data_IF_421185144107
#
_entry.id   IF_421185144107
#
_cell.length_a   1.000
_cell.length_b   1.000
_cell.length_c   1.000
_cell.angle_alpha   90.00
_cell.angle_beta   90.00
_cell.angle_gamma   90.00
#
_symmetry.space_group_name_H-M   'P 1'
#
loop_
_entity.id
_entity.type
_entity.pdbx_description
1 polymer ?
#
# COMPACT_ATOMS: atom_id res chain seq x y z
N UNK A 1 45.01 1.88 -12.57
CA UNK A 1 44.45 1.37 -13.32
C UNK A 1 42.95 0.80 -13.26
N UNK A 2 41.83 1.09 -12.89
CA UNK A 2 40.49 0.48 -12.69
C UNK A 2 39.67 0.08 -13.66
N UNK A 3 39.53 -1.33 -14.17
CA UNK A 3 38.69 -1.92 -15.29
C UNK A 3 37.26 -0.84 -15.56
N UNK A 4 37.02 -0.40 -16.80
CA UNK A 4 35.89 0.67 -16.89
C UNK A 4 34.86 -0.35 -17.01
N UNK A 5 33.54 -0.73 -16.16
CA UNK A 5 32.49 -1.65 -16.81
C UNK A 5 31.89 -0.93 -18.20
N UNK A 6 31.97 -1.25 -18.99
CA UNK A 6 31.68 -1.12 -20.51
C UNK A 6 30.10 -1.57 -20.31
N UNK A 7 29.17 -0.69 -20.04
CA UNK A 7 27.64 -0.81 -19.70
C UNK A 7 27.27 -0.47 -21.48
N UNK A 8 26.64 -1.39 -21.61
CA UNK A 8 25.83 -1.30 -23.36
C UNK A 8 25.22 -0.06 -23.39
N UNK A 9 25.34 0.90 -23.97
CA UNK A 9 24.23 1.85 -24.56
C UNK A 9 23.58 0.93 -25.53
N UNK A 10 22.09 0.14 -24.98
CA UNK A 10 21.56 -0.20 -25.69
C UNK A 10 19.93 0.39 -25.02
N UNK A 11 19.46 1.15 -25.20
CA UNK A 11 17.83 1.87 -25.33
C UNK A 11 16.64 0.69 -25.39
N UNK A 12 16.82 -0.67 -25.35
CA UNK A 12 15.89 -1.41 -25.67
C UNK A 12 15.14 -2.73 -24.71
N UNK A 13 15.39 -2.43 -22.97
CA UNK A 13 15.08 -3.87 -22.03
C UNK A 13 14.01 -2.96 -21.41
N UNK A 14 13.17 -2.36 -21.72
CA UNK A 14 12.07 -1.80 -20.79
C UNK A 14 10.67 -1.73 -21.56
N UNK A 15 10.39 -1.41 -22.92
CA UNK A 15 9.42 -1.95 -23.45
C UNK A 15 8.60 -3.02 -22.65
N UNK A 16 9.17 -3.73 -22.67
CA UNK A 16 8.70 -5.47 -22.26
C UNK A 16 7.47 -5.49 -20.64
N UNK A 17 8.43 -4.81 -20.04
CA UNK A 17 7.70 -5.17 -18.77
C UNK A 17 6.21 -4.40 -18.56
N UNK A 18 6.19 -3.40 -19.51
CA UNK A 18 4.87 -2.72 -19.45
C UNK A 18 3.74 -3.73 -20.71
N UNK A 19 4.49 -4.51 -21.57
CA UNK A 19 3.56 -5.25 -22.48
C UNK A 19 2.59 -6.58 -21.93
N UNK A 20 3.09 -6.63 -20.59
CA UNK A 20 2.59 -7.12 -19.96
C UNK A 20 2.11 -7.69 -18.63
N UNK A 21 1.42 -6.06 -18.26
CA UNK A 21 0.96 -5.60 -16.81
C UNK A 21 -0.59 -6.09 -17.06
N UNK A 22 -0.81 -7.17 -16.66
CA UNK A 22 -1.99 -7.86 -16.68
C UNK A 22 -2.46 -8.11 -14.62
N UNK A 23 -3.58 -7.07 -14.00
CA UNK A 23 -4.08 -7.29 -12.93
C UNK A 23 -4.04 -8.55 -12.27
N UNK A 24 -3.30 -9.08 -10.98
CA UNK A 24 -2.83 -10.21 -10.55
C UNK A 24 -3.70 -10.31 -8.90
N UNK A 25 -4.49 -9.44 -8.60
CA UNK A 25 -5.35 -9.64 -7.28
C UNK A 25 -6.70 -9.26 -7.87
N UNK A 26 -7.78 -9.83 -7.50
CA UNK A 26 -8.86 -10.21 -7.64
C UNK A 26 -9.59 -10.46 -6.74
N UNK A 27 -11.22 -9.10 -6.35
CA UNK A 27 -11.70 -9.36 -5.70
C UNK A 27 -13.03 -9.90 -6.20
N UNK A 28 -13.32 -11.19 -5.32
CA UNK A 28 -15.31 -11.60 -5.79
C UNK A 28 -15.71 -11.86 -4.40
N UNK A 29 -16.97 -10.66 -5.36
CA UNK A 29 -17.97 -10.47 -4.38
C UNK A 29 -19.11 -11.20 -4.74
N UNK A 30 -20.16 -11.92 -3.90
CA UNK A 30 -21.40 -12.61 -3.97
C UNK A 30 -22.05 -11.10 -4.24
N UNK A 31 -23.50 -11.42 -5.66
CA UNK A 31 -24.97 -10.99 -6.20
C UNK A 31 -25.71 -11.09 -4.90
N UNK A 32 -25.74 -10.56 -4.24
CA UNK A 32 -27.29 -10.87 -3.60
C UNK A 32 -27.85 -9.19 -2.72
N UNK A 33 -29.18 -9.41 -2.75
CA UNK A 33 -30.18 -8.67 -2.49
C UNK A 33 -29.87 -8.22 -0.91
N UNK A 34 -29.57 -9.46 0.14
CA UNK A 34 -29.14 -8.76 1.18
C UNK A 34 -27.53 -8.94 1.37
N UNK A 35 -27.20 -8.51 0.68
CA UNK A 35 -25.48 -8.25 0.66
C UNK A 35 -24.78 -9.64 1.38
N UNK A 36 -25.31 -10.73 1.16
CA UNK A 36 -24.47 -11.85 1.49
C UNK A 36 -23.19 -12.07 1.12
N UNK A 37 -22.42 -12.65 2.13
CA UNK A 37 -20.98 -13.04 1.63
C UNK A 37 -20.36 -14.33 1.83
N UNK A 38 -19.73 -14.78 1.44
CA UNK A 38 -18.79 -16.09 1.65
C UNK A 38 -18.97 -16.30 3.28
N UNK A 39 -19.16 -15.71 4.08
CA UNK A 39 -19.46 -16.33 5.45
C UNK A 39 -20.43 -17.44 5.67
N UNK A 40 -19.96 -18.31 6.35
CA UNK A 40 -21.11 -20.07 5.92
C UNK A 40 -20.66 -20.78 4.50
N UNK A 41 -20.10 -20.65 3.08
CA UNK A 41 -19.77 -21.04 1.97
C UNK A 41 -18.77 -21.83 2.47
N UNK A 42 -18.99 -23.29 1.65
CA UNK A 42 -18.20 -24.18 2.14
C UNK A 42 -16.55 -23.41 1.33
N UNK A 43 -15.62 -23.55 1.70
CA UNK A 43 -14.24 -23.12 1.23
C UNK A 43 -13.85 -24.61 0.15
N UNK A 44 -14.19 -25.93 -0.02
CA UNK A 44 -14.14 -26.92 -1.20
C UNK A 44 -15.12 -26.57 -2.28
N UNK A 45 -16.18 -25.93 -1.84
CA UNK A 45 -16.84 -24.78 -3.12
C UNK A 45 -16.14 -24.05 -3.62
N UNK A 46 -15.63 -23.45 -3.17
CA UNK A 46 -15.10 -22.06 -3.55
C UNK A 46 -13.39 -22.42 -4.41
N UNK A 47 -12.95 -23.43 -3.47
CA UNK A 47 -11.64 -24.05 -4.08
C UNK A 47 -12.31 -24.47 -5.58
N UNK A 48 -13.11 -25.56 -5.78
CA UNK A 48 -13.36 -26.16 -6.92
C UNK A 48 -14.16 -25.25 -7.84
N UNK A 49 -14.93 -24.51 -7.38
CA UNK A 49 -15.33 -23.59 -8.37
C UNK A 49 -14.73 -22.68 -9.13
N UNK A 50 -13.16 -22.30 -8.50
CA UNK A 50 -12.13 -21.58 -9.03
C UNK A 50 -11.39 -22.21 -9.88
N UNK A 51 -11.23 -23.28 -9.48
CA UNK A 51 -10.47 -24.49 -9.95
C UNK A 51 -10.88 -24.75 -11.26
N UNK A 52 -12.57 -25.14 -11.20
CA UNK A 52 -12.48 -25.68 -12.84
C UNK A 52 -12.24 -24.79 -13.57
N UNK A 53 -12.76 -23.34 -13.21
CA UNK A 53 -12.96 -21.70 -14.12
C UNK A 53 -11.40 -21.59 -14.97
N UNK A 54 -10.61 -21.65 -13.43
CA UNK A 54 -9.15 -20.74 -14.04
C UNK A 54 -7.80 -21.57 -13.67
N UNK A 55 -8.21 -23.22 -13.17
CA UNK A 55 -7.41 -23.49 -12.88
C UNK A 55 -6.62 -23.23 -11.16
N UNK A 56 -5.34 -23.65 -10.96
CA UNK A 56 -5.06 -23.65 -9.69
C UNK A 56 -4.15 -22.17 -9.58
N UNK A 57 -4.59 -21.55 -8.77
CA UNK A 57 -4.35 -20.27 -8.27
C UNK A 57 -3.87 -20.19 -7.15
N UNK A 58 -2.64 -18.65 -7.32
CA UNK A 58 -1.55 -18.71 -6.03
C UNK A 58 -1.91 -18.34 -4.51
N UNK A 59 -3.03 -17.96 -4.52
CA UNK A 59 -3.92 -17.93 -3.29
C UNK A 59 -5.21 -17.30 -3.39
N UNK A 60 -6.22 -18.05 -2.50
CA UNK A 60 -7.04 -17.79 -2.37
C UNK A 60 -7.33 -17.08 -0.41
N UNK A 61 -8.30 -16.15 -0.02
CA UNK A 61 -8.11 -15.76 0.69
C UNK A 61 -9.35 -14.81 1.30
N UNK A 62 -10.09 -15.13 2.09
CA UNK A 62 -11.44 -14.43 2.59
C UNK A 62 -10.84 -13.35 3.41
N UNK A 63 -11.59 -12.27 2.98
CA UNK A 63 -11.01 -10.94 3.72
C UNK A 63 -12.37 -11.01 4.74
N UNK A 64 -11.97 -10.18 5.59
CA UNK A 64 -12.95 -8.98 6.99
C UNK A 64 -14.07 -8.74 6.19
N UNK A 65 -14.43 -8.44 5.34
CA UNK A 65 -15.29 -7.71 4.17
C UNK A 65 -16.22 -9.20 4.43
N UNK A 66 -15.85 -10.61 4.26
CA UNK A 66 -16.49 -11.77 4.38
C UNK A 66 -16.43 -12.00 2.40
N UNK A 67 -15.58 -10.96 1.53
CA UNK A 67 -15.20 -11.26 0.24
C UNK A 67 -14.03 -12.01 0.19
N UNK A 68 -13.94 -12.51 -1.37
CA UNK A 68 -12.74 -13.47 -1.68
C UNK A 68 -12.03 -12.60 -2.10
N UNK A 69 -10.32 -12.78 -1.86
CA UNK A 69 -9.46 -12.05 -2.41
C UNK A 69 -8.61 -13.84 -3.04
N UNK A 70 -8.15 -13.45 -4.36
CA UNK A 70 -7.79 -14.36 -5.42
C UNK A 70 -6.34 -13.88 -5.88
N UNK A 71 -5.60 -14.84 -6.13
CA UNK A 71 -4.34 -13.96 -6.42
C UNK A 71 -4.04 -14.88 -7.45
N UNK A 72 -4.13 -14.44 -8.86
CA UNK A 72 -3.60 -15.34 -10.16
C UNK A 72 -2.09 -15.33 -10.57
N UNK A 73 -1.61 -16.45 -10.83
CA UNK A 73 -0.58 -16.65 -11.78
C UNK A 73 0.33 -16.08 -13.11
N UNK A 74 -0.96 -15.78 -13.67
CA UNK A 74 -1.04 -15.83 -15.46
C UNK A 74 -1.60 -14.78 -16.35
N UNK A 75 -1.64 -14.09 -16.94
CA UNK A 75 -2.26 -13.42 -18.33
C UNK A 75 -3.77 -13.95 -18.13
N UNK A 76 -3.72 -15.16 -18.98
CA UNK A 76 -4.63 -16.02 -19.31
C UNK A 76 -5.52 -16.16 -17.64
N UNK A 77 -4.69 -17.05 -16.69
CA UNK A 77 -5.82 -16.70 -15.67
C UNK A 77 -6.99 -15.60 -15.04
N UNK A 78 -5.76 -14.25 -14.94
CA UNK A 78 -6.55 -12.68 -14.91
C UNK A 78 -7.84 -12.73 -15.87
N UNK A 79 -7.66 -13.28 -17.41
CA UNK A 79 -8.51 -12.89 -18.30
C UNK A 79 -9.88 -13.91 -18.09
N UNK A 80 -9.73 -15.43 -17.58
CA UNK A 80 -10.64 -16.09 -17.19
C UNK A 80 -11.31 -15.97 -16.15
N UNK A 81 -11.12 -15.52 -14.60
CA UNK A 81 -11.18 -15.16 -13.75
C UNK A 81 -12.13 -13.86 -13.77
N UNK A 82 -12.12 -13.26 -14.89
CA UNK A 82 -13.43 -11.95 -15.02
C UNK A 82 -14.44 -12.68 -15.70
N UNK A 83 -14.33 -13.89 -16.54
CA UNK A 83 -15.51 -14.51 -16.92
C UNK A 83 -16.30 -15.02 -15.36
N UNK A 84 -15.71 -15.40 -14.57
CA UNK A 84 -17.05 -16.19 -13.51
C UNK A 84 -18.08 -15.32 -12.82
N UNK A 85 -19.19 -15.93 -13.19
CA UNK A 85 -19.97 -14.97 -12.70
C UNK A 85 -21.13 -16.06 -12.02
N UNK A 86 -21.02 -17.04 -11.55
CA UNK A 86 -21.45 -17.95 -10.60
C UNK A 86 -20.48 -19.42 -9.86
N UNK A 87 -20.61 -19.21 -8.88
CA UNK A 87 -20.02 -20.67 -7.79
C UNK A 87 -20.76 -21.42 -7.84
N UNK A 88 -21.18 -22.47 -8.26
CA UNK A 88 -22.19 -23.27 -8.11
C UNK A 88 -23.48 -22.38 -8.45
N UNK A 89 -24.29 -22.30 -7.50
CA UNK A 89 -25.74 -21.86 -7.61
C UNK A 89 -25.73 -20.16 -6.94
N UNK A 90 -24.51 -20.07 -6.46
CA UNK A 90 -24.42 -18.70 -6.01
C UNK A 90 -23.62 -17.37 -7.18
N UNK A 91 -24.28 -16.61 -7.52
CA UNK A 91 -24.06 -15.30 -8.42
C UNK A 91 -22.93 -14.51 -8.00
N UNK A 92 -21.53 -14.56 -8.60
CA UNK A 92 -20.52 -13.44 -8.11
C UNK A 92 -20.27 -12.23 -9.07
N UNK A 93 -19.88 -11.39 -8.82
CA UNK A 93 -18.92 -10.41 -9.23
C UNK A 93 -17.30 -10.28 -9.25
N UNK A 94 -16.67 -10.36 -10.10
CA UNK A 94 -15.02 -10.20 -9.98
C UNK A 94 -15.09 -9.11 -10.40
N UNK A 95 -13.69 -8.78 -9.70
CA UNK A 95 -12.99 -7.19 -10.35
C UNK A 95 -11.61 -6.94 -9.90
N UNK A 96 -10.94 -6.57 -10.95
CA UNK A 96 -9.56 -6.29 -10.23
C UNK A 96 -9.57 -5.49 -8.90
N UNK A 97 -8.61 -6.17 -7.70
CA UNK A 97 -8.35 -5.33 -6.22
C UNK A 97 -7.73 -3.42 -6.95
N UNK A 98 -8.54 -2.86 -6.21
CA UNK A 98 -8.28 -1.50 -6.78
C UNK A 98 -7.01 -1.15 -6.61
N UNK A 99 -6.38 -1.03 -5.15
CA UNK A 99 -4.89 -0.68 -4.10
C UNK A 99 -3.69 -2.08 -4.62
N UNK A 100 -3.96 -3.44 -4.44
CA UNK A 100 -2.89 -4.62 -4.58
C UNK A 100 -2.73 -4.24 -5.91
N UNK A 101 -3.25 -4.13 -7.46
CA UNK A 101 -2.81 -4.23 -8.43
C UNK A 101 -1.90 -2.65 -8.82
N UNK A 102 -1.96 -2.05 -7.74
CA UNK A 102 -0.57 -0.76 -7.82
C UNK A 102 0.06 -1.02 -7.03
N UNK A 103 1.16 0.31 -7.15
CA UNK A 103 2.86 0.62 -6.84
C UNK A 103 3.30 1.51 -7.10
N UNK A 104 3.44 2.26 -5.63
CA UNK A 104 3.96 3.62 -5.69
C UNK A 104 5.07 4.04 -5.69
N UNK A 105 5.74 4.89 -6.50
CA UNK A 105 7.29 4.84 -6.47
C UNK A 105 7.45 6.68 -5.95
N UNK A 106 8.57 6.87 -6.01
CA UNK A 106 9.04 8.54 -5.49
C UNK A 106 10.43 8.63 -6.65
N UNK A 107 10.01 9.60 -7.52
CA UNK A 107 11.22 10.64 -8.44
C UNK A 107 11.29 11.78 -7.53
N UNK A 108 12.72 12.19 -7.69
CA UNK A 108 13.20 13.36 -7.72
C UNK A 108 14.33 14.12 -9.04
N UNK A 109 12.90 15.22 -9.31
CA UNK A 109 13.47 16.09 -10.45
C UNK A 109 13.29 17.44 -9.90
N UNK A 110 13.79 18.74 -10.24
CA UNK A 110 13.73 20.01 -9.96
C UNK A 110 13.43 20.60 -11.44
N UNK A 111 13.44 20.08 -12.24
CA UNK A 111 12.92 20.46 -13.55
C UNK A 111 11.43 20.02 -14.27
N UNK A 112 10.84 18.96 -13.15
CA UNK A 112 9.60 19.39 -13.04
C UNK A 112 8.92 19.79 -11.87
N UNK A 113 9.53 20.56 -11.54
CA UNK A 113 9.10 21.54 -10.48
C UNK A 113 7.78 22.46 -10.23
N UNK A 114 8.02 23.06 -11.57
CA UNK A 114 6.97 24.20 -12.19
C UNK A 114 6.04 23.55 -13.24
N UNK A 115 6.54 22.22 -13.61
CA UNK A 115 5.31 22.05 -14.48
C UNK A 115 4.06 21.23 -13.47
N UNK A 116 2.75 21.19 -14.16
CA UNK A 116 1.43 20.77 -13.94
C UNK A 116 1.49 19.31 -13.69
N UNK A 117 0.81 18.75 -12.70
CA UNK A 117 0.86 17.63 -12.41
C UNK A 117 -0.12 16.75 -13.72
N UNK A 118 -0.82 17.40 -14.20
CA UNK A 118 -2.07 16.67 -15.11
C UNK A 118 -1.00 16.34 -16.46
N UNK A 119 -0.40 17.38 -16.78
CA UNK A 119 0.87 17.16 -17.81
C UNK A 119 1.82 16.22 -17.56
N UNK A 120 2.58 15.99 -16.50
CA UNK A 120 3.39 15.06 -16.11
C UNK A 120 2.69 13.59 -15.85
N UNK A 121 1.03 13.68 -15.71
CA UNK A 121 0.71 12.39 -15.58
C UNK A 121 0.30 11.56 -17.16
N UNK A 122 0.02 13.01 -18.16
CA UNK A 122 0.00 12.38 -19.15
C UNK A 122 1.29 11.90 -19.94
N UNK A 123 2.18 12.52 -19.67
CA UNK A 123 3.48 12.12 -20.44
C UNK A 123 3.75 11.42 -19.76
N UNK A 124 3.59 10.48 -18.66
CA UNK A 124 4.45 9.36 -18.03
C UNK A 124 3.43 8.29 -18.27
N UNK A 125 2.36 8.61 -18.87
CA UNK A 125 1.21 7.59 -18.88
C UNK A 125 1.29 6.76 -20.17
N UNK A 126 1.96 6.20 -20.98
CA UNK A 126 2.61 5.10 -21.55
C UNK A 126 3.51 4.58 -20.86
N UNK A 127 3.88 4.89 -19.42
CA UNK A 127 5.12 4.13 -19.05
C UNK A 127 4.29 3.54 -17.59
N UNK A 128 2.77 3.55 -17.80
CA UNK A 128 2.03 2.81 -16.77
C UNK A 128 2.01 3.76 -15.56
N UNK A 129 1.97 5.05 -15.20
CA UNK A 129 1.44 5.80 -14.60
C UNK A 129 -0.22 6.49 -14.47
N UNK A 130 -0.36 6.33 -13.52
CA UNK A 130 -2.07 6.60 -13.41
C UNK A 130 -2.44 7.68 -12.65
N UNK A 131 -1.42 8.16 -11.35
CA UNK A 131 -1.63 9.49 -10.60
C UNK A 131 -0.59 9.80 -10.39
N UNK A 132 -0.02 11.49 -10.39
CA UNK A 132 0.99 12.01 -10.14
C UNK A 132 0.78 12.97 -8.43
N UNK A 133 1.72 12.99 -8.21
CA UNK A 133 1.57 13.90 -6.62
C UNK A 133 2.48 14.44 -6.20
N UNK A 134 2.31 15.76 -5.79
CA UNK A 134 3.71 16.22 -5.15
C UNK A 134 3.55 15.76 -3.56
N UNK A 135 4.98 16.13 -3.19
CA UNK A 135 4.84 15.90 -1.74
C UNK A 135 5.51 17.10 -1.65
N UNK A 136 4.73 17.91 -0.26
CA UNK A 136 4.75 19.06 0.25
C UNK A 136 5.21 19.42 1.57
N UNK A 137 5.81 20.14 1.69
CA UNK A 137 6.47 20.67 3.29
C UNK A 137 5.71 21.72 3.79
N UNK A 138 5.41 21.38 5.26
CA UNK A 138 5.11 22.79 5.73
C UNK A 138 6.26 23.43 6.71
N UNK A 139 6.90 25.14 6.02
CA UNK A 139 7.25 25.23 6.64
C UNK A 139 7.05 26.72 7.32
N UNK A 140 6.73 27.15 8.26
CA UNK A 140 6.67 28.51 8.96
C UNK A 140 5.31 28.82 8.47
N UNK A 141 4.26 27.64 9.11
CA UNK A 141 2.72 27.65 8.63
C UNK A 141 2.54 27.68 7.07
N UNK A 142 3.51 27.76 6.12
CA UNK A 142 3.07 27.80 5.01
C UNK A 142 2.97 26.12 4.24
N UNK A 143 2.18 26.01 3.55
CA UNK A 143 2.64 24.72 2.33
C UNK A 143 3.50 24.85 1.36
N UNK A 144 5.02 24.49 1.56
CA UNK A 144 5.20 24.58 -0.15
C UNK A 144 5.37 23.43 -0.79
N UNK A 145 5.69 23.08 -1.81
CA UNK A 145 5.67 22.63 -2.91
C UNK A 145 7.49 22.28 -2.62
N UNK A 146 7.73 20.93 -2.98
CA UNK A 146 9.34 19.93 -3.29
C UNK A 146 9.47 19.73 -4.77
N UNK A 147 10.48 19.22 -4.97
CA UNK A 147 10.77 18.47 -6.18
C UNK A 147 10.96 17.18 -6.32
N UNK A 148 9.91 16.37 -5.01
CA UNK A 148 9.69 14.68 -5.40
C UNK A 148 8.28 14.75 -5.40
N UNK A 149 8.60 13.64 -6.45
CA UNK A 149 6.84 13.12 -7.11
C UNK A 149 6.50 12.19 -6.57
N UNK A 150 5.53 11.87 -6.57
CA UNK A 150 5.03 10.38 -5.99
C UNK A 150 4.22 9.92 -7.38
N UNK A 151 4.87 8.80 -8.19
CA UNK A 151 4.07 7.89 -9.06
C UNK A 151 3.31 7.06 -8.41
N UNK A 152 2.26 6.74 -9.29
CA UNK A 152 1.06 5.75 -9.15
C UNK A 152 1.47 4.90 -10.09
N UNK A 153 1.58 3.75 -9.98
CA UNK A 153 1.62 2.82 -11.62
C UNK A 153 0.84 1.98 -11.55
N UNK A 154 0.06 2.03 -12.33
CA UNK A 154 -1.03 0.99 -12.95
C UNK A 154 -0.43 -0.96 -12.65
N UNK A 155 0.25 -0.73 -12.15
CA UNK A 155 1.44 -2.32 -12.00
C UNK A 155 1.40 -2.61 -11.00
N UNK A 156 1.65 -3.57 -10.05
CA UNK A 156 2.01 -4.13 -8.47
C UNK A 156 3.33 -4.11 -8.46
N UNK A 157 4.04 -4.16 -9.86
CA UNK A 157 5.76 -4.18 -10.02
C UNK A 157 6.04 -2.76 -9.97
N UNK A 158 6.95 -2.28 -9.29
CA UNK A 158 7.53 -0.91 -9.36
C UNK A 158 8.56 -0.77 -10.37
N UNK A 159 8.70 -0.08 -11.19
CA UNK A 159 9.59 0.25 -11.79
C UNK A 159 10.38 0.85 -11.50
N UNK A 160 12.31 0.44 -12.06
CA UNK A 160 13.52 1.17 -11.54
C UNK A 160 13.77 2.58 -12.18
N UNK A 161 13.02 2.70 -12.73
CA UNK A 161 13.08 4.48 -13.41
C UNK A 161 11.83 4.79 -14.25
N UNK A 162 11.50 5.99 -14.59
CA UNK A 162 10.90 6.39 -15.78
C UNK A 162 11.73 7.29 -16.43
N UNK A 163 11.05 7.59 -18.04
CA UNK A 163 12.34 8.71 -18.48
C UNK A 163 11.01 9.65 -18.85
N UNK A 164 11.55 10.95 -18.26
CA UNK A 164 10.81 12.14 -18.13
C UNK A 164 11.87 13.27 -19.52
N UNK A 165 11.05 13.03 -20.71
CA UNK A 165 11.89 13.92 -21.90
C UNK A 165 12.92 13.28 -21.75
N UNK A 166 13.92 13.87 -21.83
CA UNK A 166 15.22 12.96 -22.31
C UNK A 166 15.91 12.89 -21.02
N UNK A 167 15.39 12.59 -19.62
CA UNK A 167 15.92 12.83 -18.52
C UNK A 167 15.66 10.89 -18.13
N UNK A 168 16.74 10.36 -17.40
CA UNK A 168 16.11 9.19 -17.18
C UNK A 168 16.14 9.16 -15.59
N UNK A 169 14.85 8.95 -14.94
CA UNK A 169 14.91 9.46 -13.14
C UNK A 169 14.42 7.60 -12.61
N UNK A 170 15.36 7.87 -11.52
CA UNK A 170 15.03 6.55 -10.56
C UNK A 170 14.02 6.63 -10.13
N UNK A 171 13.12 5.59 -9.80
CA UNK A 171 11.97 5.26 -8.77
C UNK A 171 12.56 4.78 -7.97
N UNK A 172 12.22 5.00 -6.70
CA UNK A 172 12.32 4.64 -5.35
C UNK A 172 11.12 4.14 -4.79
N UNK A 173 10.94 2.89 -4.37
CA UNK A 173 9.61 2.94 -3.31
C UNK A 173 9.09 4.19 -2.43
N UNK A 174 7.94 4.36 -2.37
CA UNK A 174 7.39 5.23 -1.76
C UNK A 174 7.02 4.57 -0.14
N UNK A 175 7.21 5.35 0.79
CA UNK A 175 7.01 4.64 1.91
C UNK A 175 6.21 5.78 3.00
N UNK A 176 4.93 4.92 2.89
CA UNK A 176 3.56 6.00 3.87
C UNK A 176 4.14 6.08 5.09
N UNK A 177 3.56 7.40 5.62
CA UNK A 177 3.56 7.51 7.20
C UNK A 177 2.90 6.61 7.79
N UNK A 178 3.21 5.79 8.80
CA UNK A 178 2.09 4.71 10.00
C UNK A 178 0.90 5.28 9.90
N UNK A 179 -0.31 4.24 8.76
CA UNK A 179 -1.84 4.24 9.70
C UNK A 179 -2.27 4.64 10.96
N UNK A 180 -2.64 5.98 11.41
CA UNK A 180 -3.08 6.25 12.07
C UNK A 180 -4.50 6.26 12.55
N UNK A 181 -5.31 5.62 13.35
CA UNK A 181 -6.16 6.22 13.30
C UNK A 181 -7.35 6.99 14.16
N UNK A 182 -7.67 8.13 13.58
CA UNK A 182 -8.18 9.19 13.93
C UNK A 182 -8.71 9.11 14.83
N UNK A 183 -10.11 8.14 15.17
CA UNK A 183 -10.76 7.72 16.15
C UNK A 183 -9.92 7.68 17.73
N UNK A 184 -9.28 6.54 17.90
CA UNK A 184 -8.88 5.80 19.30
C UNK A 184 -7.08 6.23 19.35
N UNK A 185 -6.47 6.60 17.85
CA UNK A 185 -5.15 7.26 17.78
C UNK A 185 -4.06 6.37 17.81
N UNK A 186 -4.81 4.91 17.82
CA UNK A 186 -3.77 3.74 17.74
C UNK A 186 -3.08 3.72 15.87
N UNK A 187 -2.07 3.30 15.99
CA UNK A 187 -1.49 2.13 14.43
C UNK A 187 -2.31 1.40 13.65
N UNK A 188 -2.20 0.98 13.06
CA UNK A 188 -2.52 -0.20 12.40
C UNK A 188 -3.86 -0.36 11.56
N UNK A 189 -4.79 0.43 11.89
CA UNK A 189 -6.24 0.65 11.10
C UNK A 189 -6.72 1.78 10.79
N UNK A 190 -7.67 2.26 10.19
CA UNK A 190 -8.56 3.39 9.24
C UNK A 190 -9.65 3.18 10.54
N UNK A 191 -9.89 4.92 10.49
CA UNK A 191 -11.53 4.78 11.55
C UNK A 191 -12.69 4.06 11.99
N UNK A 192 -12.72 3.60 10.19
CA UNK A 192 -14.07 3.28 9.47
C UNK A 192 -13.68 1.67 10.34
N UNK A 193 -12.47 1.49 10.25
CA UNK A 193 -12.38 -0.44 10.82
C UNK A 193 -11.98 -0.11 12.39
N UNK A 194 -12.46 0.96 13.12
CA UNK A 194 -12.25 0.98 14.36
C UNK A 194 -13.02 0.50 15.33
N UNK A 195 -12.79 -0.28 16.48
CA UNK A 195 -13.70 -0.84 17.47
C UNK A 195 -13.65 -0.08 18.80
N UNK A 196 -12.47 0.84 18.50
CA UNK A 196 -11.76 1.77 19.71
C UNK A 196 -12.65 2.99 19.93
N UNK A 197 -12.75 3.41 20.76
CA UNK A 197 -13.41 4.53 22.11
C UNK A 197 -12.70 6.07 20.91
N UNK A 198 -13.30 6.65 21.18
CA UNK A 198 -13.12 8.27 20.83
C UNK A 198 -11.68 8.10 21.67
N UNK A 199 -10.88 8.98 21.42
CA UNK A 199 -9.41 9.26 22.21
C UNK A 199 -8.96 10.61 21.69
N UNK A 200 -8.73 11.45 22.23
CA UNK A 200 -8.06 13.18 22.23
C UNK A 200 -6.16 12.22 21.36
N UNK A 201 -6.07 13.06 20.24
CA UNK A 201 -4.95 12.79 20.45
C UNK A 201 -3.87 13.68 20.96
N UNK A 202 -4.58 14.98 21.61
CA UNK A 202 -3.44 15.33 22.38
C UNK A 202 -2.85 15.04 24.11
N UNK A 203 -4.20 14.53 24.70
CA UNK A 203 -3.95 14.02 25.83
C UNK A 203 -3.93 12.78 26.38
N UNK A 204 -4.36 11.97 25.34
CA UNK A 204 -4.92 10.50 25.21
C UNK A 204 -6.34 10.29 26.10
N UNK A 205 -7.15 11.17 26.59
CA UNK A 205 -8.30 10.75 27.38
C UNK A 205 -9.33 10.15 26.51
N UNK A 206 -10.32 9.72 26.80
CA UNK A 206 -11.35 9.10 26.23
C UNK A 206 -12.46 10.58 25.88
N UNK A 207 -13.26 10.31 25.25
CA UNK A 207 -14.72 11.12 24.86
C UNK A 207 -14.29 12.83 24.56
N UNK A 208 -13.30 12.90 23.88
CA UNK A 208 -13.62 14.34 23.27
C UNK A 208 -12.45 14.48 21.80
N UNK A 209 -12.25 15.51 21.31
CA UNK A 209 -11.32 15.57 20.13
C UNK A 209 -10.24 16.55 20.57
N UNK A 210 -9.52 16.62 19.55
CA UNK A 210 -7.83 17.20 19.93
C UNK A 210 -8.49 19.01 19.73
N UNK A 211 -9.06 19.21 18.99
CA UNK A 211 -9.58 20.65 19.04
C UNK A 211 -9.60 21.21 20.32
N UNK A 212 -9.22 22.46 20.45
CA UNK A 212 -9.44 23.46 22.08
C UNK A 212 -8.84 22.49 23.03
N UNK A 213 -8.53 21.32 22.83
CA UNK A 213 -7.90 20.64 24.13
C UNK A 213 -6.38 21.29 24.28
N UNK A 214 -6.43 21.89 25.76
CA UNK A 214 -5.21 22.62 26.55
C UNK A 214 -4.81 21.60 27.19
N UNK A 215 -5.03 20.58 27.79
CA UNK A 215 -4.49 19.31 28.74
C UNK A 215 -2.94 18.84 28.37
N UNK A 216 -2.49 18.82 29.04
CA UNK A 216 -1.11 18.10 29.16
C UNK A 216 -1.08 17.26 27.91
N UNK A 217 0.59 16.95 27.32
CA UNK A 217 0.31 16.54 25.99
C UNK A 217 0.85 14.80 26.31
N UNK A 218 0.56 13.51 26.04
CA UNK A 218 0.73 12.65 26.45
C UNK A 218 0.30 11.70 25.30
N UNK A 219 1.32 10.60 24.51
CA UNK A 219 0.94 9.71 23.70
C UNK A 219 -0.13 8.29 24.03
N UNK A 220 -1.03 8.45 23.29
CA UNK A 220 -1.85 6.97 23.27
C UNK A 220 -0.59 5.64 23.01
N UNK A 221 0.27 5.78 22.56
CA UNK A 221 0.81 4.96 22.05
C UNK A 221 2.49 4.06 22.76
N UNK A 222 2.75 5.01 23.52
CA UNK A 222 4.17 5.20 23.78
C UNK A 222 4.03 5.75 25.16
N UNK A 223 2.75 6.35 25.88
CA UNK A 223 2.61 6.79 26.94
C UNK A 223 3.66 8.56 27.67
N UNK A 224 4.14 8.54 26.32
CA UNK A 224 4.89 9.94 26.50
C UNK A 224 4.19 11.27 26.76
N UNK A 225 5.31 12.37 26.88
CA UNK A 225 4.87 14.22 27.09
C UNK A 225 5.07 14.03 25.73
N UNK A 226 4.14 13.73 24.44
CA UNK A 226 3.93 14.39 23.38
C UNK A 226 2.55 13.67 22.65
N UNK A 227 2.20 14.61 21.51
CA UNK A 227 1.10 14.62 20.68
C UNK A 227 1.08 12.78 20.09
N UNK A 228 -0.16 12.30 20.62
CA UNK A 228 0.17 10.85 19.70
C UNK A 228 0.02 11.08 17.95
N UNK A 229 0.41 12.03 17.75
CA UNK A 229 0.87 12.03 16.28
C UNK A 229 2.40 13.14 15.53
N UNK A 230 3.18 12.67 16.99
CA UNK A 230 4.51 13.12 17.21
C UNK A 230 5.38 11.94 16.49
N UNK A 231 6.47 12.65 15.26
CA UNK A 231 7.64 12.17 15.00
C UNK A 231 8.25 11.28 15.63
N UNK A 232 8.63 11.99 16.75
CA UNK A 232 9.51 11.66 17.85
C UNK A 232 9.25 9.91 18.63
N UNK A 233 7.82 10.00 18.73
CA UNK A 233 7.10 8.49 19.36
C UNK A 233 7.66 7.52 19.14
N UNK A 234 8.21 6.64 19.97
CA UNK A 234 9.11 5.79 19.64
C UNK A 234 8.28 4.44 19.16
N UNK A 235 7.35 4.19 19.85
CA UNK A 235 6.08 3.58 18.91
C UNK A 235 6.13 3.98 17.28
N UNK A 236 5.93 5.47 16.86
CA UNK A 236 5.82 5.71 15.82
C UNK A 236 7.24 5.24 14.75
N UNK A 237 8.71 5.60 15.21
CA UNK A 237 9.68 5.15 14.71
C UNK A 237 9.00 3.30 14.09
N UNK A 238 9.11 2.13 15.33
CA UNK A 238 8.61 1.28 15.26
C UNK A 238 7.76 1.10 13.86
N UNK A 239 6.89 1.57 14.25
CA UNK A 239 5.66 1.47 13.08
C UNK A 239 6.03 1.72 11.72
N UNK A 240 7.02 3.17 11.80
CA UNK A 240 7.52 3.61 10.10
C UNK A 240 8.34 2.30 9.74
N UNK A 241 8.85 1.58 10.00
CA UNK A 241 10.19 0.49 9.80
C UNK A 241 9.35 -0.61 10.03
N UNK A 242 7.80 -0.86 10.48
CA UNK A 242 7.35 -1.79 9.65
C UNK A 242 6.77 -1.59 8.47
N UNK A 243 5.78 -0.48 8.44
CA UNK A 243 5.57 -0.45 6.81
C UNK A 243 7.15 -0.03 5.64
N UNK A 244 7.91 0.11 6.36
CA UNK A 244 9.16 0.43 5.30
C UNK A 244 9.07 -0.99 4.64
N UNK A 245 9.62 -2.45 6.21
CA UNK A 245 9.66 -3.73 5.74
C UNK A 245 9.11 -3.99 4.60
N UNK A 246 7.43 -3.73 5.15
CA UNK A 246 6.41 -4.42 4.43
C UNK A 246 6.55 -3.65 3.07
N UNK A 247 6.61 -2.44 2.38
CA UNK A 247 6.92 -2.21 1.30
C UNK A 247 8.04 -2.80 0.69
N UNK A 248 9.57 -2.95 1.43
CA UNK A 248 10.05 -3.27 0.20
C UNK A 248 10.26 -4.68 0.11
N UNK A 249 9.93 -5.35 1.00
CA UNK A 249 10.01 -6.86 1.09
C UNK A 249 8.60 -7.80 0.09
N UNK A 250 7.67 -6.69 -0.04
CA UNK A 250 6.70 -6.68 -0.68
C UNK A 250 5.57 -8.01 0.05
N UNK A 251 5.43 -7.88 1.51
CA UNK A 251 5.12 -8.83 2.12
C UNK A 251 3.65 -8.31 3.55
N UNK A 252 2.97 -9.16 3.74
CA UNK A 252 1.92 -8.37 4.47
C UNK A 252 1.65 -7.43 5.59
N UNK A 253 1.29 -6.27 6.03
CA UNK A 253 1.91 -6.25 7.40
C UNK A 253 1.87 -6.76 8.60
N UNK A 254 1.33 -8.22 8.63
CA UNK A 254 1.83 -8.84 9.87
C UNK A 254 3.00 -9.81 10.08
N UNK A 255 3.50 -9.86 9.04
CA UNK A 255 4.69 -10.63 8.58
C UNK A 255 5.83 -9.82 8.82
N UNK A 256 5.68 -8.27 8.26
CA UNK A 256 6.57 -7.43 8.57
C UNK A 256 7.32 -7.09 9.99
N UNK A 257 5.78 -6.84 10.73
CA UNK A 257 5.39 -6.84 12.12
C UNK A 257 6.36 -7.43 12.92
N UNK A 258 6.48 -9.22 12.48
CA UNK A 258 6.72 -10.03 13.41
C UNK A 258 8.85 -9.89 12.87
N UNK A 259 8.56 -9.42 11.54
CA UNK A 259 10.24 -9.35 11.25
C UNK A 259 10.90 -8.45 12.16
N UNK A 260 10.42 -7.06 11.94
CA UNK A 260 10.77 -6.39 12.50
C UNK A 260 11.18 -6.30 14.39
N UNK A 261 10.01 -6.95 14.69
CA UNK A 261 10.25 -7.30 16.49
C UNK A 261 10.97 -8.74 16.87
N UNK A 262 11.60 -9.24 15.51
CA UNK A 262 12.78 -9.90 16.23
C UNK A 262 14.00 -9.26 15.86
N UNK A 263 14.49 -8.24 15.04
CA UNK A 263 15.17 -7.45 14.83
C UNK A 263 15.42 -6.35 15.85
N UNK A 264 14.45 -6.26 17.47
CA UNK A 264 14.71 -5.16 17.83
C UNK A 264 15.29 -6.11 18.94
N UNK A 265 16.55 -5.61 19.36
CA UNK A 265 17.04 -6.28 20.66
C UNK A 265 15.82 -6.58 21.87
N UNK A 266 15.57 -7.94 22.28
CA UNK A 266 15.01 -8.01 23.58
C UNK A 266 16.00 -7.12 24.77
N UNK A 267 15.00 -6.35 25.44
CA UNK A 267 15.63 -5.42 26.39
C UNK A 267 15.47 -6.55 27.63
N UNK A 268 16.66 -7.25 27.83
CA UNK A 268 16.75 -8.24 28.96
C UNK A 268 17.41 -9.66 28.82
N UNK A 269 18.47 -9.93 28.14
CA UNK A 269 19.42 -11.02 29.11
C UNK A 269 20.47 -10.53 29.37
N UNK A 270 20.78 -9.85 30.44
CA UNK A 270 22.00 -10.18 30.71
C UNK A 270 22.31 -11.79 31.15
N UNK A 271 23.43 -12.23 31.01
CA UNK A 271 23.74 -13.23 31.40
C UNK A 271 25.30 -12.89 32.55
N UNK A 272 24.25 -12.84 33.53
CA UNK A 272 25.38 -13.13 34.83
C UNK A 272 26.39 -14.09 35.11
#
# INVERSE_FOLDING_TARGET
MGKKKLRPFSGQQNVSILSNSYPTFFIVKRISLNKDTFHGVSPFLVEKSISDTVGEVKSIKKLRSGDLLVEVASSKQSQQILKLKSMSTIPVSVSPHETLNTSKGVITCGELFNVPLDEITEKLQSQGVSHVRRITIRRDGQLLNTKHLILTFSSHILPEYVKAGYMRLSVRPYIPNPLRCFKCQRFGHSQTSCRGTLTCARCAEVGHESTGCTAKEKCVNCKGDHTSFSRNCLTWKLEKEVVATKVKNQISYPEARKIVATKAPTAGTSYA
#
